data_IF_094532148084
#
_entry.id   IF_094532148084
#
_cell.length_a   1.000
_cell.length_b   1.000
_cell.length_c   1.000
_cell.angle_alpha   90.00
_cell.angle_beta   90.00
_cell.angle_gamma   90.00
#
_symmetry.space_group_name_H-M   'P 1'
#
loop_
_entity.id
_entity.type
_entity.pdbx_description
1 polymer ?
#
# COMPACT_ATOMS: atom_id res chain seq x y z
N UNK A 1 -5.08 13.36 -23.37
CA UNK A 1 -4.22 12.30 -23.64
C UNK A 1 -3.38 12.60 -22.90
N UNK A 2 -2.55 13.67 -23.50
CA UNK A 2 -0.40 13.55 -23.47
C UNK A 2 -0.57 14.36 -22.08
N UNK A 3 -1.05 14.65 -21.23
CA UNK A 3 -0.85 15.67 -20.51
C UNK A 3 -1.03 14.96 -19.31
N UNK A 4 -2.41 13.58 -19.18
CA UNK A 4 -2.33 13.07 -18.09
C UNK A 4 -1.22 11.67 -18.20
N UNK A 5 -0.78 11.36 -19.49
CA UNK A 5 0.57 10.36 -18.97
C UNK A 5 1.56 10.91 -18.64
N UNK A 6 1.80 12.44 -18.81
CA UNK A 6 2.85 13.20 -18.43
C UNK A 6 3.31 13.64 -17.10
N UNK A 7 1.93 13.64 -16.29
CA UNK A 7 1.60 13.80 -15.01
C UNK A 7 1.55 12.69 -14.03
N UNK A 8 1.07 11.21 -14.60
CA UNK A 8 1.28 9.65 -14.71
C UNK A 8 2.49 9.36 -14.31
N UNK A 9 3.64 10.18 -15.34
CA UNK A 9 4.61 8.88 -15.31
C UNK A 9 5.49 9.94 -14.32
N UNK A 10 5.64 11.27 -14.43
CA UNK A 10 6.38 11.92 -13.38
C UNK A 10 6.10 11.49 -12.02
N UNK A 11 4.89 10.99 -11.49
CA UNK A 11 4.37 10.84 -10.48
C UNK A 11 5.26 9.12 -10.05
N UNK A 12 4.77 7.84 -11.30
CA UNK A 12 5.10 6.83 -11.32
C UNK A 12 6.86 7.14 -10.88
N UNK A 13 7.23 7.94 -11.51
CA UNK A 13 9.06 7.59 -11.47
C UNK A 13 9.53 8.47 -10.59
N UNK A 14 8.82 9.03 -9.65
CA UNK A 14 9.40 9.67 -8.45
C UNK A 14 8.92 8.72 -7.53
N UNK A 15 8.00 8.04 -7.25
CA UNK A 15 7.66 7.17 -6.57
C UNK A 15 8.42 5.45 -6.20
N UNK A 16 8.51 5.43 -7.97
CA UNK A 16 9.71 4.14 -8.22
C UNK A 16 11.09 4.59 -7.73
N UNK A 17 11.41 5.76 -7.71
CA UNK A 17 12.91 5.96 -6.94
C UNK A 17 13.07 6.35 -5.58
N UNK A 18 11.82 6.95 -4.87
CA UNK A 18 12.15 6.92 -3.49
C UNK A 18 12.01 5.58 -2.80
N UNK A 19 10.93 4.54 -3.62
CA UNK A 19 10.85 3.43 -3.20
C UNK A 19 12.01 2.42 -3.39
N UNK A 20 12.88 2.31 -4.44
CA UNK A 20 14.06 1.88 -4.99
C UNK A 20 15.30 2.23 -3.62
N UNK A 21 15.11 3.58 -3.29
CA UNK A 21 15.75 4.21 -2.32
C UNK A 21 16.03 3.91 -1.01
N UNK A 22 14.52 3.57 -0.55
CA UNK A 22 14.47 2.97 0.74
C UNK A 22 14.00 1.36 0.38
N UNK A 23 13.76 0.64 -0.48
CA UNK A 23 14.42 -0.82 -0.32
C UNK A 23 15.86 -1.39 -0.30
N UNK A 24 16.97 -0.38 -1.12
CA UNK A 24 18.18 -0.41 -0.97
C UNK A 24 18.55 -0.09 0.55
N UNK A 25 18.34 1.11 1.12
CA UNK A 25 18.48 1.14 2.54
C UNK A 25 17.90 0.20 3.31
N UNK A 26 16.69 -0.24 3.54
CA UNK A 26 16.30 -1.18 4.06
C UNK A 26 17.21 -3.16 3.91
N UNK A 27 17.18 -3.21 2.75
CA UNK A 27 17.71 -4.13 2.46
C UNK A 27 19.13 -4.68 2.57
N UNK A 28 19.80 -3.05 2.90
CA UNK A 28 21.42 -3.66 3.26
C UNK A 28 21.40 -3.37 5.05
N UNK A 29 20.51 -3.10 5.57
CA UNK A 29 19.98 -2.96 6.59
C UNK A 29 19.36 -4.12 7.51
N UNK A 30 18.45 -4.89 6.47
CA UNK A 30 17.87 -6.24 7.06
C UNK A 30 18.98 -7.62 6.79
N UNK A 31 19.81 -7.19 5.60
CA UNK A 31 20.96 -8.17 5.35
C UNK A 31 21.88 -8.38 6.69
N UNK A 32 22.27 -7.31 7.43
CA UNK A 32 22.85 -6.95 8.55
C UNK A 32 22.69 -7.46 9.86
N UNK A 33 21.08 -7.09 10.28
CA UNK A 33 20.33 -7.91 10.75
C UNK A 33 20.03 -9.06 11.18
N UNK A 34 19.41 -9.63 9.93
CA UNK A 34 18.71 -11.15 9.48
C UNK A 34 20.22 -12.38 10.17
N UNK A 35 21.55 -11.39 9.54
CA UNK A 35 22.54 -12.84 10.03
C UNK A 35 22.70 -13.10 11.37
N UNK A 36 22.03 -12.61 12.01
CA UNK A 36 22.18 -12.99 13.41
C UNK A 36 20.84 -13.83 14.11
N UNK A 37 19.49 -13.56 13.06
CA UNK A 37 18.31 -14.03 13.54
C UNK A 37 18.75 -16.21 12.92
N UNK A 38 17.87 -16.88 14.13
CA UNK A 38 17.26 -18.19 13.72
C UNK A 38 16.40 -17.73 12.50
N UNK A 39 16.68 -19.24 11.58
CA UNK A 39 15.38 -19.74 10.86
C UNK A 39 14.22 -19.10 11.03
N UNK A 40 13.96 -19.61 12.29
CA UNK A 40 12.39 -19.68 12.82
C UNK A 40 12.24 -17.59 12.62
N UNK A 41 13.30 -16.81 13.32
CA UNK A 41 13.29 -15.47 12.95
C UNK A 41 12.89 -14.73 11.84
N UNK A 42 13.68 -15.54 10.73
CA UNK A 42 13.23 -15.24 9.33
C UNK A 42 12.15 -15.60 8.82
N UNK A 43 11.70 -16.74 8.94
CA UNK A 43 10.05 -16.83 8.07
C UNK A 43 8.84 -16.32 9.11
N UNK A 44 9.33 -15.51 10.67
CA UNK A 44 8.32 -14.55 10.55
C UNK A 44 8.37 -13.14 10.07
N UNK A 45 9.42 -12.50 9.96
CA UNK A 45 10.01 -11.27 9.53
C UNK A 45 9.18 -11.28 7.78
N UNK A 46 9.99 -12.78 6.92
CA UNK A 46 8.86 -13.22 5.51
C UNK A 46 7.70 -12.93 5.79
N UNK A 47 6.94 -13.41 6.53
CA UNK A 47 5.36 -13.54 6.63
C UNK A 47 4.85 -12.31 6.95
N UNK A 48 5.33 -11.65 7.64
CA UNK A 48 4.99 -10.00 8.03
C UNK A 48 5.22 -9.14 6.55
N UNK A 49 6.35 -9.17 6.25
CA UNK A 49 6.52 -8.50 4.93
C UNK A 49 5.47 -8.59 3.58
N UNK A 50 4.95 -10.45 3.66
CA UNK A 50 4.02 -10.72 2.90
C UNK A 50 2.96 -10.14 3.33
N UNK A 51 2.37 -10.39 4.27
CA UNK A 51 1.06 -9.79 4.91
C UNK A 51 1.15 -8.24 4.83
N UNK A 52 2.34 -7.13 4.91
CA UNK A 52 2.08 -5.94 4.61
C UNK A 52 1.65 -5.59 2.93
N UNK A 53 2.58 -6.43 2.29
CA UNK A 53 2.37 -6.70 0.66
C UNK A 53 0.62 -7.01 0.29
N UNK A 54 -0.45 -7.90 1.29
CA UNK A 54 -1.98 -8.20 0.81
C UNK A 54 -2.27 -6.99 1.25
N UNK A 55 -2.09 -6.59 2.99
CA UNK A 55 -2.77 -5.15 3.36
C UNK A 55 -2.37 -4.02 2.41
N UNK A 56 -1.66 -3.59 1.98
CA UNK A 56 -1.42 -2.53 0.69
C UNK A 56 -2.55 -2.85 -0.54
N UNK A 57 -2.12 -4.22 -0.92
CA UNK A 57 -3.19 -4.23 -2.49
C UNK A 57 -4.67 -4.14 -1.52
N UNK A 58 -4.55 -4.63 -0.93
CA UNK A 58 -6.23 -4.07 -0.01
C UNK A 58 -6.81 -2.89 -0.08
N UNK A 59 -5.63 -1.73 0.79
CA UNK A 59 -5.81 -0.37 0.54
C UNK A 59 -5.84 0.23 -0.72
N UNK A 60 -5.05 -0.22 -1.82
CA UNK A 60 -5.48 0.21 -3.08
C UNK A 60 -6.59 0.18 -3.87
N UNK A 61 -6.98 -1.28 -3.52
CA UNK A 61 -8.45 -1.22 -4.09
C UNK A 61 -9.73 -0.81 -3.44
N UNK A 62 -9.50 -0.77 -1.98
CA UNK A 62 -10.40 -0.18 -1.25
C UNK A 62 -10.55 1.31 -1.73
N UNK A 63 -9.49 2.12 -2.01
CA UNK A 63 -9.48 3.34 -2.79
C UNK A 63 -10.42 3.56 -3.81
N UNK A 64 -9.97 2.65 -4.55
CA UNK A 64 -10.82 2.50 -6.16
C UNK A 64 -12.22 2.46 -6.02
N UNK A 65 -12.09 1.55 -5.13
CA UNK A 65 -13.94 1.09 -4.98
C UNK A 65 -14.51 2.27 -4.20
N UNK A 66 -14.02 3.11 -3.51
CA UNK A 66 -14.80 3.59 -2.23
C UNK A 66 -15.66 5.17 -3.03
N UNK A 67 -16.60 5.01 -2.46
CA UNK A 67 -17.18 6.47 -3.07
C UNK A 67 -17.24 7.66 -1.97
N UNK A 68 -17.24 9.02 -3.19
CA UNK A 68 -17.38 10.59 -2.15
C UNK A 68 -18.64 11.13 -1.50
N UNK A 69 -19.81 10.43 -1.48
CA UNK A 69 -20.89 10.73 -0.72
C UNK A 69 -20.99 10.52 0.66
N UNK A 70 -20.70 8.61 1.02
CA UNK A 70 -20.38 8.70 2.44
C UNK A 70 -19.42 9.80 3.29
N UNK A 71 -18.41 10.16 2.32
CA UNK A 71 -17.25 11.28 3.02
C UNK A 71 -17.91 12.56 3.41
N UNK A 72 -18.58 13.18 2.16
CA UNK A 72 -19.20 14.46 2.02
C UNK A 72 -20.17 14.64 3.39
N UNK A 73 -21.10 13.53 3.72
CA UNK A 73 -21.97 13.82 4.85
C UNK A 73 -21.09 13.25 6.33
N UNK A 74 -19.96 12.64 6.26
CA UNK A 74 -19.15 12.41 7.72
C UNK A 74 -18.30 14.32 7.98
N UNK A 75 -18.27 14.82 6.75
CA UNK A 75 -17.50 16.27 6.63
C UNK A 75 -18.46 17.12 7.32
N UNK A 76 -19.37 16.87 6.75
CA UNK A 76 -20.81 17.87 6.88
C UNK A 76 -20.88 17.54 8.86
N UNK A 77 -20.55 16.88 8.93
CA UNK A 77 -20.83 16.60 10.33
C UNK A 77 -19.66 16.67 11.28
N UNK A 78 -18.10 17.34 10.55
CA UNK A 78 -17.07 17.78 10.96
C UNK A 78 -16.13 16.35 11.81
N UNK A 79 -16.24 15.24 11.02
CA UNK A 79 -15.94 14.09 11.56
C UNK A 79 -14.35 13.90 11.08
N UNK A 80 -13.40 13.68 12.22
CA UNK A 80 -11.93 13.80 11.99
C UNK A 80 -11.99 12.67 11.39
N UNK A 81 -10.86 13.34 10.14
CA UNK A 81 -10.39 12.15 8.87
C UNK A 81 -11.20 12.32 7.70
N UNK A 82 -12.26 12.77 7.58
CA UNK A 82 -13.16 12.79 6.53
C UNK A 82 -12.75 13.93 5.35
N UNK A 83 -12.18 14.61 5.88
CA UNK A 83 -11.39 15.52 4.42
C UNK A 83 -10.33 14.72 3.95
N UNK A 84 -9.47 13.93 5.01
CA UNK A 84 -8.55 13.34 4.33
C UNK A 84 -8.60 11.88 3.27
N UNK A 85 -9.84 11.18 3.96
CA UNK A 85 -10.90 10.08 3.29
C UNK A 85 -11.13 10.96 1.96
N UNK A 86 -11.84 12.42 1.58
CA UNK A 86 -12.11 12.51 0.13
C UNK A 86 -10.97 12.93 -0.76
N UNK A 87 -9.65 13.29 0.05
CA UNK A 87 -8.50 13.81 -0.66
C UNK A 87 -8.04 12.30 -1.27
N UNK A 88 -8.19 11.18 -0.74
CA UNK A 88 -7.47 10.17 -1.24
C UNK A 88 -8.71 9.34 -2.27
N UNK A 89 -9.96 9.35 -1.85
CA UNK A 89 -11.02 8.89 -2.85
C UNK A 89 -10.96 9.62 -4.45
N UNK A 90 -10.78 11.05 -4.10
CA UNK A 90 -10.06 12.12 -5.19
C UNK A 90 -8.96 11.50 -5.88
N UNK A 91 -8.05 11.25 -5.74
CA UNK A 91 -6.65 11.10 -6.64
C UNK A 91 -6.60 9.21 -5.86
N UNK A 92 -7.85 8.47 -6.23
CA UNK A 92 -7.68 6.68 -6.14
C UNK A 92 -7.00 6.19 -7.30
N UNK A 93 -6.91 6.66 -8.20
CA UNK A 93 -5.82 6.14 -8.89
C UNK A 93 -4.53 6.19 -8.83
N UNK A 94 -4.24 7.29 -8.41
CA UNK A 94 -2.90 7.68 -7.99
C UNK A 94 -2.39 6.81 -6.49
N UNK A 95 -3.53 6.75 -5.65
CA UNK A 95 -3.21 6.24 -4.53
C UNK A 95 -2.79 4.72 -4.40
N UNK A 96 -4.01 3.77 -5.33
CA UNK A 96 -3.83 2.88 -5.80
C UNK A 96 -2.93 2.40 -6.25
N UNK A 97 -2.35 3.08 -7.61
CA UNK A 97 -0.97 2.18 -8.04
C UNK A 97 0.24 2.53 -7.01
N UNK A 98 -0.06 3.51 -6.53
CA UNK A 98 1.35 3.60 -4.95
C UNK A 98 0.98 2.38 -4.25
N UNK A 99 -0.38 1.99 -3.85
CA UNK A 99 -0.55 1.04 -3.03
C UNK A 99 0.00 -0.36 -3.91
N UNK A 100 -0.26 -0.77 -4.76
CA UNK A 100 -0.72 -1.93 -5.35
C UNK A 100 0.64 -2.33 -6.33
N UNK A 101 1.14 -1.24 -6.96
CA UNK A 101 2.27 -1.43 -7.82
C UNK A 101 3.71 -1.50 -7.03
N UNK A 102 3.87 -0.13 -6.36
CA UNK A 102 4.88 -0.40 -5.92
C UNK A 102 5.26 -0.28 -4.53
N UNK A 103 4.37 -0.86 -3.28
CA UNK A 103 4.16 -1.29 -2.51
C UNK A 103 4.15 -2.82 -2.59
N UNK A 104 2.45 -3.08 -2.72
CA UNK A 104 2.66 -4.55 -3.57
C UNK A 104 3.86 -5.25 -4.36
N UNK A 105 4.82 -4.72 -5.06
CA UNK A 105 5.65 -5.27 -5.90
C UNK A 105 7.21 -5.17 -5.21
N UNK A 106 7.30 -4.38 -4.48
CA UNK A 106 8.79 -3.99 -3.64
C UNK A 106 8.31 -5.26 -2.59
N UNK A 107 7.45 -5.10 -1.78
CA UNK A 107 7.01 -6.37 -0.72
C UNK A 107 7.36 -7.97 -1.70
N UNK A 108 6.99 -8.27 -2.68
CA UNK A 108 6.97 -9.11 -3.34
C UNK A 108 8.32 -9.38 -3.34
N UNK A 109 9.26 -8.68 -4.09
CA UNK A 109 10.85 -8.93 -4.18
C UNK A 109 11.61 -9.10 -2.73
N UNK A 110 11.48 -8.53 -1.90
CA UNK A 110 12.07 -8.40 -0.68
C UNK A 110 11.68 -9.72 0.11
N UNK A 111 10.25 -10.36 -0.03
CA UNK A 111 10.23 -11.11 0.52
C UNK A 111 10.62 -12.50 -0.05
N UNK A 112 10.99 -12.21 -1.67
CA UNK A 112 11.53 -13.52 -2.39
C UNK A 112 13.16 -13.66 -1.91
N UNK A 113 13.79 -12.38 -1.81
CA UNK A 113 15.26 -12.03 -1.35
C UNK A 113 15.30 -13.05 0.16
N UNK A 114 14.19 -12.45 0.98
CA UNK A 114 13.86 -13.05 2.67
C UNK A 114 14.30 -14.17 2.43
N UNK A 115 13.37 -14.99 1.69
CA UNK A 115 13.11 -16.60 1.50
C UNK A 115 14.40 -17.01 1.30
N UNK A 116 15.51 -17.07 0.70
CA UNK A 116 16.70 -17.34 0.20
C UNK A 116 17.37 -16.97 1.84
N UNK A 117 17.26 -16.17 2.13
CA UNK A 117 18.13 -15.94 3.45
C UNK A 117 17.31 -16.93 4.30
N UNK A 118 16.57 -17.13 4.53
CA UNK A 118 16.04 -18.28 5.51
C UNK A 118 16.54 -19.29 5.00
N UNK A 119 16.21 -19.73 3.22
CA UNK A 119 16.25 -20.87 3.54
C UNK A 119 17.73 -21.38 3.64
N UNK A 120 19.15 -20.31 3.30
CA UNK A 120 19.96 -20.55 3.78
C UNK A 120 20.71 -20.62 5.18
N UNK A 121 19.56 -19.97 5.79
CA UNK A 121 20.09 -20.29 7.53
C UNK A 121 19.32 -21.89 7.95
N UNK A 122 18.37 -22.28 7.26
CA UNK A 122 17.93 -23.41 7.70
C UNK A 122 18.90 -25.00 7.25
N UNK A 123 19.32 -24.13 6.27
CA UNK A 123 20.99 -25.47 5.90
C UNK A 123 22.00 -25.28 6.31
N UNK A 124 22.10 -24.17 7.40
CA UNK A 124 23.44 -23.74 8.13
C UNK A 124 23.05 -24.66 9.82
N UNK A 125 21.56 -24.78 9.65
CA UNK A 125 21.42 -25.20 11.19
C UNK A 125 21.13 -26.97 10.87
N UNK A 126 21.02 -27.19 9.77
CA UNK A 126 21.35 -28.74 9.88
C UNK A 126 22.15 -29.31 9.19
N UNK A 127 23.40 -29.25 9.42
CA UNK A 127 24.20 -30.21 8.70
C UNK A 127 24.37 -31.18 8.12
N UNK A 128 23.85 -32.24 8.36
CA UNK A 128 22.83 -33.68 7.65
C UNK A 128 22.44 -33.06 6.21
N UNK A 129 22.09 -31.81 6.06
CA UNK A 129 21.48 -31.45 5.00
C UNK A 129 22.50 -30.73 3.65
N UNK A 130 23.65 -30.42 4.60
CA UNK A 130 24.76 -29.41 3.16
C UNK A 130 25.18 -30.14 2.36
N UNK A 131 25.19 -32.21 2.19
CA UNK A 131 25.81 -32.57 1.12
C UNK A 131 25.09 -32.83 -0.28
N UNK A 132 23.94 -32.67 0.40
CA UNK A 132 22.62 -32.59 -1.01
C UNK A 132 21.89 -31.38 -1.73
N UNK A 133 22.85 -31.55 -2.66
CA UNK A 133 21.85 -30.34 -3.46
C UNK A 133 21.09 -30.02 -3.66
N UNK A 134 20.04 -31.78 -3.97
CA UNK A 134 18.91 -31.44 -4.36
C UNK A 134 17.71 -31.13 -2.96
N UNK A 135 17.92 -31.01 -2.17
CA UNK A 135 17.30 -30.73 -0.48
C UNK A 135 16.96 -29.19 -0.92
N UNK A 136 18.02 -28.47 -0.89
CA UNK A 136 18.40 -26.92 -0.93
C UNK A 136 17.74 -26.69 -1.84
N UNK A 137 17.11 -26.86 -3.14
CA UNK A 137 16.41 -26.70 -4.02
C UNK A 137 14.85 -27.31 -4.00
N UNK A 138 14.81 -28.38 -3.54
CA UNK A 138 13.16 -28.85 -2.94
C UNK A 138 13.06 -27.89 -2.39
N UNK A 139 13.86 -27.31 -0.94
CA UNK A 139 12.84 -26.31 0.18
C UNK A 139 12.70 -25.10 -0.47
N UNK A 140 13.70 -25.09 -1.63
CA UNK A 140 13.69 -23.42 -2.30
C UNK A 140 12.26 -23.18 -2.96
N UNK A 141 11.91 -24.35 -4.08
CA UNK A 141 11.17 -24.15 -4.54
C UNK A 141 9.13 -24.46 -3.78
N UNK A 142 9.67 -25.42 -2.95
CA UNK A 142 8.87 -25.41 -2.25
C UNK A 142 8.27 -23.99 -1.10
N UNK A 143 9.24 -23.20 -0.60
CA UNK A 143 8.80 -22.31 0.37
C UNK A 143 8.63 -20.77 -0.73
N UNK A 144 9.32 -20.86 -1.89
CA UNK A 144 8.63 -20.01 -2.69
C UNK A 144 7.08 -20.14 -3.44
N UNK A 145 7.17 -21.29 -3.51
CA UNK A 145 5.51 -22.38 -4.59
C UNK A 145 4.71 -21.46 -2.98
N UNK A 146 4.91 -22.29 -1.36
CA UNK A 146 4.24 -21.57 -0.32
C UNK A 146 3.62 -20.19 -0.28
N UNK A 147 4.74 -19.29 -0.54
CA UNK A 147 4.70 -17.77 -0.66
C UNK A 147 3.84 -17.27 -1.41
N UNK A 148 4.30 -17.97 -2.65
CA UNK A 148 3.28 -17.70 -4.07
C UNK A 148 1.98 -17.51 -4.14
N UNK A 149 1.48 -19.11 -3.26
CA UNK A 149 0.51 -19.70 -2.83
C UNK A 149 -0.91 -18.78 -1.75
N UNK A 150 0.41 -18.12 -0.97
CA UNK A 150 -0.25 -17.47 0.33
C UNK A 150 -0.62 -16.17 -0.43
N UNK A 151 0.37 -15.63 -0.90
CA UNK A 151 0.07 -14.33 -1.41
C UNK A 151 -0.94 -13.62 -2.39
N UNK A 152 -0.85 -15.14 -3.71
CA UNK A 152 -1.76 -14.70 -4.72
C UNK A 152 -3.36 -15.05 -3.68
N UNK A 153 -3.43 -15.94 -3.02
CA UNK A 153 -4.75 -16.58 -2.20
C UNK A 153 -4.91 -15.13 -1.15
N UNK A 154 -3.92 -14.66 -0.52
CA UNK A 154 -4.48 -13.17 0.74
C UNK A 154 -4.94 -12.63 0.02
N UNK A 155 -4.24 -12.11 -1.40
CA UNK A 155 -4.85 -10.72 -2.57
C UNK A 155 -6.50 -10.93 -2.99
N UNK A 156 -6.78 -12.59 -3.13
CA UNK A 156 -7.74 -12.49 -3.77
C UNK A 156 -8.73 -13.03 -2.36
N UNK A 157 -8.44 -12.82 -1.37
CA UNK A 157 -9.53 -12.92 0.01
C UNK A 157 -9.59 -12.11 -0.03
N UNK A 158 -8.47 -10.75 0.06
CA UNK A 158 -8.18 -9.34 0.57
C UNK A 158 -9.31 -8.37 -0.64
N UNK A 159 -9.24 -8.57 -1.98
CA UNK A 159 -10.12 -8.17 -2.96
C UNK A 159 -11.89 -8.11 -2.24
N UNK A 160 -12.21 -9.53 -2.00
CA UNK A 160 -13.31 -9.29 -1.65
C UNK A 160 -14.02 -8.31 -0.18
N UNK A 161 -13.30 -8.51 0.31
CA UNK A 161 -13.33 -7.55 1.16
C UNK A 161 -13.01 -5.78 1.13
N UNK A 162 -12.44 -5.99 0.37
CA UNK A 162 -11.50 -4.33 0.15
C UNK A 162 -12.79 -3.59 -0.42
N UNK A 163 -13.50 -4.46 -1.55
CA UNK A 163 -15.34 -4.17 -2.23
C UNK A 163 -15.77 -3.85 -1.21
N UNK A 164 -16.34 -4.71 -0.79
CA UNK A 164 -17.57 -4.99 0.37
C UNK A 164 -16.95 -3.45 1.46
N UNK A 165 -15.98 -3.06 2.21
CA UNK A 165 -15.39 -2.40 3.05
C UNK A 165 -14.93 -0.92 2.71
N UNK A 166 -14.51 -0.93 1.18
CA UNK A 166 -14.14 0.19 1.08
C UNK A 166 -14.07 1.59 1.52
N UNK A 167 -15.13 2.06 1.89
CA UNK A 167 -15.69 3.54 2.30
C UNK A 167 -15.12 3.12 3.96
N UNK A 168 -15.09 1.95 4.67
CA UNK A 168 -14.96 1.97 6.12
C UNK A 168 -13.21 1.89 6.30
N UNK A 169 -12.63 1.38 5.16
CA UNK A 169 -10.81 1.26 4.96
C UNK A 169 -10.44 2.47 4.84
N UNK A 170 -11.45 3.01 3.53
CA UNK A 170 -10.30 4.65 3.62
C UNK A 170 -10.53 5.65 4.81
N UNK A 171 -12.02 5.27 5.36
CA UNK A 171 -12.21 5.95 6.46
C UNK A 171 -10.87 6.13 7.83
N UNK A 172 -10.30 4.67 7.85
CA UNK A 172 -9.56 4.84 8.45
C UNK A 172 -8.59 5.01 7.70
N UNK A 173 -8.02 4.80 7.13
CA UNK A 173 -6.82 5.87 6.71
C UNK A 173 -6.64 6.91 6.75
N UNK A 174 -7.76 7.67 6.43
CA UNK A 174 -7.79 9.03 5.98
C UNK A 174 -8.13 9.41 7.55
N UNK A 175 -8.29 8.49 8.66
CA UNK A 175 -8.04 9.07 10.30
C UNK A 175 -6.94 8.96 10.63
N UNK A 176 -5.70 7.89 9.74
CA UNK A 176 -4.45 7.68 10.31
C UNK A 176 -3.61 9.09 10.08
N UNK A 177 -4.18 9.74 8.80
CA UNK A 177 -3.65 10.35 8.02
C UNK A 177 -3.86 12.25 8.53
N UNK A 178 -5.09 11.99 9.17
CA UNK A 178 -5.62 13.11 9.86
C UNK A 178 -4.89 13.38 11.54
N UNK A 179 -4.11 11.83 11.98
CA UNK A 179 -3.34 12.36 13.74
C UNK A 179 -2.37 12.50 12.80
N UNK A 180 -1.63 12.02 11.92
CA UNK A 180 0.08 12.49 11.61
C UNK A 180 -0.18 13.77 11.53
N UNK A 181 -1.24 14.29 10.26
CA UNK A 181 -1.50 15.76 10.35
C UNK A 181 -1.20 16.34 11.48
N UNK A 182 -2.71 16.12 12.60
CA UNK A 182 -2.50 16.96 13.62
C UNK A 182 -0.81 16.91 14.63
N UNK A 183 0.21 15.44 14.11
CA UNK A 183 0.73 15.31 15.17
C UNK A 183 2.06 16.27 14.43
N UNK A 184 2.43 16.34 13.28
CA UNK A 184 3.20 16.81 12.41
C UNK A 184 3.29 17.91 12.10
N UNK A 185 2.16 18.62 12.07
CA UNK A 185 1.70 20.13 11.88
C UNK A 185 2.16 20.51 9.85
N UNK A 186 2.12 19.07 9.32
CA UNK A 186 2.38 18.90 7.96
C UNK A 186 1.12 18.81 6.93
N UNK A 187 0.84 20.27 6.23
CA UNK A 187 -0.32 20.72 5.65
C UNK A 187 -0.13 19.91 4.19
N UNK A 188 -0.12 18.41 4.24
CA UNK A 188 0.13 18.04 2.71
C UNK A 188 -1.64 17.72 2.19
N UNK A 189 -2.33 18.22 2.76
CA UNK A 189 -3.73 18.11 1.62
C UNK A 189 -4.69 19.76 2.19
N UNK A 190 -4.41 20.15 0.95
CA UNK A 190 -5.17 21.73 1.08
C UNK A 190 -6.05 20.94 0.20
N UNK A 191 -6.94 20.64 0.18
CA UNK A 191 -8.54 20.57 0.23
C UNK A 191 -9.21 21.97 -0.21
N UNK A 192 -8.79 22.04 -1.41
CA UNK A 192 -9.15 23.76 -2.34
C UNK A 192 -10.54 23.47 -2.55
N UNK A 193 -11.42 24.41 -1.28
CA UNK A 193 -12.63 24.76 -1.82
C UNK A 193 -13.13 24.85 -3.09
N UNK A 194 -13.44 24.08 -3.90
CA UNK A 194 -14.26 24.79 -4.81
C UNK A 194 -15.35 25.89 -4.99
N UNK A 195 -14.89 27.31 -5.07
CA UNK A 195 -15.50 28.43 -5.06
C UNK A 195 -16.90 28.54 -5.42
N UNK A 196 -17.70 28.34 -5.08
CA UNK A 196 -19.19 28.48 -5.17
C UNK A 196 -19.51 29.51 -6.17
N UNK A 197 -19.91 28.85 -7.61
CA UNK A 197 -20.11 29.67 -8.53
C UNK A 197 -21.81 30.88 -7.74
N UNK A 198 -21.42 32.09 -7.62
CA UNK A 198 -22.61 32.35 -7.29
C UNK A 198 -23.32 32.66 -8.45
N UNK A 199 -24.34 31.64 -8.10
CA UNK A 199 -25.79 31.83 -8.94
C UNK A 199 -26.41 32.99 -9.38
N UNK A 200 -25.49 33.89 -10.19
CA UNK A 200 -26.48 35.33 -10.29
C UNK A 200 -27.74 35.45 -10.37
N UNK A 201 -28.37 36.17 -9.25
CA UNK A 201 -29.76 36.09 -9.56
C UNK A 201 -30.00 36.63 -10.94
N UNK A 202 -30.34 35.88 -12.01
CA UNK A 202 -31.75 36.80 -12.65
C UNK A 202 -33.00 37.32 -12.55
N UNK A 203 -33.15 38.55 -12.40
CA UNK A 203 -34.08 39.25 -11.71
C UNK A 203 -34.79 39.22 -13.27
N UNK A 204 -36.09 38.41 -13.80
CA UNK A 204 -36.43 38.89 -13.99
C UNK A 204 -37.49 40.37 -14.72
N UNK A 205 -37.68 40.86 -15.27
CA UNK A 205 -38.15 42.10 -15.68
C UNK A 205 -39.52 42.28 -14.81
N UNK A 206 -39.93 43.07 -14.13
CA UNK A 206 -41.64 43.35 -13.65
C UNK A 206 -42.25 43.85 -14.92
N UNK A 207 -43.26 43.69 -15.31
CA UNK A 207 -43.69 44.13 -16.03
C UNK A 207 -44.43 45.69 -15.71
N UNK A 208 -44.68 46.51 -16.20
CA UNK A 208 -45.80 47.55 -16.23
C UNK A 208 -46.18 48.04 -17.24
#
# INVERSE_FOLDING_TARGET
>A
MFSLLRKSLRWSVGIGLITALIAMILSLSSTTLMKDFSWQGGLIVLLIIVGIGIVFDMLGIAAAAAKEQPFHAMAAKKIPGSKEAIGIVRRADQFSNFCNDVVGDISGVISGAAALVVIASIMRSFPVWQETTWVENFLNVFLVSVISAVTVGGKALGKSVSIHFANHIVFQVGRIFFFINKKFHLSIFHVNKKRKRKRGGFRGPRAN
#
